data_IF_481921760246
#
_entry.id   IF_481921760246
#
_cell.length_a   1.000
_cell.length_b   1.000
_cell.length_c   1.000
_cell.angle_alpha   90.00
_cell.angle_beta   90.00
_cell.angle_gamma   90.00
#
_symmetry.space_group_name_H-M   'P 1'
#
loop_
_entity.id
_entity.type
_entity.pdbx_description
1 polymer ?
#
# COMPACT_ATOMS: atom_id res chain seq x y z
N UNK A 1 30.53 -56.04 44.52
CA UNK A 1 30.92 -55.67 43.52
C UNK A 1 29.87 -55.91 42.25
N UNK A 2 28.91 -55.08 41.90
CA UNK A 2 27.94 -54.62 40.70
C UNK A 2 26.72 -53.68 41.09
N UNK A 3 26.42 -52.40 41.51
CA UNK A 3 25.49 -51.67 41.37
C UNK A 3 24.99 -50.79 39.52
N UNK A 4 23.74 -51.23 39.95
CA UNK A 4 22.99 -50.81 38.04
C UNK A 4 22.88 -49.49 38.26
N UNK A 5 23.99 -48.69 37.35
CA UNK A 5 23.94 -47.07 37.04
C UNK A 5 22.43 -46.64 36.52
N UNK A 6 22.11 -45.77 37.40
CA UNK A 6 20.26 -45.50 37.22
C UNK A 6 20.84 -44.31 36.22
N UNK A 7 20.27 -44.27 34.76
CA UNK A 7 20.59 -42.78 33.75
C UNK A 7 19.60 -42.03 34.00
N UNK A 8 20.08 -41.01 34.57
CA UNK A 8 19.52 -39.88 35.42
C UNK A 8 19.84 -38.83 34.14
N UNK A 9 19.13 -39.23 32.62
CA UNK A 9 19.53 -38.14 31.40
C UNK A 9 18.86 -38.28 30.77
N UNK A 10 17.34 -38.59 30.66
CA UNK A 10 16.32 -38.30 29.82
C UNK A 10 14.99 -37.66 30.08
N UNK A 11 14.75 -36.83 31.25
CA UNK A 11 13.81 -36.41 31.63
C UNK A 11 13.95 -34.68 31.94
N UNK A 12 14.25 -34.10 31.09
CA UNK A 12 14.31 -32.65 31.21
C UNK A 12 14.15 -32.22 29.70
N UNK A 13 13.43 -32.53 29.10
CA UNK A 13 13.37 -32.17 27.58
C UNK A 13 11.60 -32.07 27.61
N UNK A 14 10.80 -32.39 28.33
CA UNK A 14 8.99 -32.85 28.34
C UNK A 14 8.32 -31.35 29.21
N UNK A 15 8.94 -30.36 29.17
CA UNK A 15 7.68 -28.95 29.54
C UNK A 15 8.53 -27.70 29.15
N UNK A 16 8.30 -27.49 28.46
CA UNK A 16 8.02 -25.96 27.78
C UNK A 16 6.71 -25.70 27.55
N UNK A 17 5.75 -25.14 28.20
CA UNK A 17 4.42 -24.68 28.15
C UNK A 17 4.28 -24.46 26.66
N UNK A 18 3.64 -24.71 26.32
CA UNK A 18 3.14 -24.05 24.42
C UNK A 18 2.37 -22.71 24.65
N UNK A 19 2.50 -21.44 24.96
CA UNK A 19 2.54 -20.95 24.49
C UNK A 19 1.29 -20.68 23.93
N UNK A 20 0.02 -20.03 24.46
CA UNK A 20 -0.86 -20.35 23.74
C UNK A 20 -1.02 -19.11 22.43
N UNK A 21 -1.05 -19.78 21.44
CA UNK A 21 -1.31 -18.72 20.12
C UNK A 21 -2.31 -18.07 19.91
N UNK A 22 -2.62 -16.67 21.08
CA UNK A 22 -3.90 -16.16 20.65
C UNK A 22 -3.46 -15.34 19.26
N UNK A 23 -4.01 -15.73 18.40
CA UNK A 23 -3.75 -15.26 17.08
C UNK A 23 -4.33 -13.99 16.88
N UNK A 24 -3.71 -12.66 16.92
CA UNK A 24 -4.27 -11.35 16.86
C UNK A 24 -4.13 -11.01 15.03
N UNK A 25 -5.44 -11.40 14.60
CA UNK A 25 -5.51 -10.73 13.55
C UNK A 25 -4.87 -9.41 13.17
N UNK A 26 -6.00 -8.93 13.96
CA UNK A 26 -6.08 -7.23 13.64
C UNK A 26 -4.75 -6.31 13.59
N UNK A 27 -3.64 -6.79 14.83
CA UNK A 27 -2.60 -5.72 15.02
C UNK A 27 -1.57 -6.93 14.38
N UNK A 28 -1.20 -6.58 13.06
CA UNK A 28 0.08 -7.04 12.50
C UNK A 28 0.80 -6.23 12.21
N UNK A 29 2.45 -6.15 12.66
CA UNK A 29 3.08 -5.08 12.10
C UNK A 29 3.75 -5.62 10.69
N UNK A 30 4.37 -4.36 9.90
CA UNK A 30 4.40 -4.63 8.94
C UNK A 30 6.14 -5.12 8.19
N UNK A 31 6.17 -6.42 7.67
CA UNK A 31 7.70 -6.37 7.35
C UNK A 31 8.37 -5.54 6.97
N UNK A 32 9.71 -5.39 7.17
CA UNK A 32 10.43 -4.43 6.51
C UNK A 32 10.90 -4.09 5.08
N UNK A 33 10.92 -5.75 4.32
CA UNK A 33 10.60 -5.75 3.01
C UNK A 33 8.98 -5.41 2.05
N UNK A 34 8.03 -5.65 3.20
CA UNK A 34 6.87 -5.18 2.26
C UNK A 34 6.65 -3.59 2.66
N UNK A 35 7.41 -2.51 4.07
CA UNK A 35 6.61 -1.53 4.39
C UNK A 35 7.87 -0.48 2.97
N UNK A 36 8.83 -1.15 2.91
CA UNK A 36 9.75 -1.01 1.82
C UNK A 36 9.26 -0.50 0.17
N UNK A 37 8.92 -1.78 0.11
CA UNK A 37 8.25 -1.99 -0.99
C UNK A 37 6.83 -1.24 -1.51
N UNK A 38 6.08 -0.96 -0.11
CA UNK A 38 4.64 -0.64 -0.50
C UNK A 38 5.38 1.15 -0.75
N UNK A 39 6.65 1.80 -0.05
CA UNK A 39 6.65 3.16 0.38
C UNK A 39 7.12 3.22 -1.21
N UNK A 40 7.35 2.67 -2.01
CA UNK A 40 8.55 2.77 -3.01
C UNK A 40 7.11 2.30 -4.46
N UNK A 41 6.17 1.70 -4.17
CA UNK A 41 5.14 1.82 -4.95
C UNK A 41 3.86 2.78 -5.12
N UNK A 42 4.06 3.81 -3.80
CA UNK A 42 3.45 4.99 -4.04
C UNK A 42 3.53 6.05 -4.84
N UNK A 43 4.60 6.06 -5.12
CA UNK A 43 4.96 7.21 -6.44
C UNK A 43 4.85 6.57 -7.65
N UNK A 44 5.04 5.35 -7.81
CA UNK A 44 4.82 4.74 -9.18
C UNK A 44 3.26 4.67 -9.38
N UNK A 45 2.43 4.53 -8.32
CA UNK A 45 1.05 4.37 -8.34
C UNK A 45 1.09 5.87 -8.90
N UNK A 46 1.30 6.85 -7.98
CA UNK A 46 1.01 8.42 -8.93
C UNK A 46 1.33 8.77 -10.25
N UNK A 47 2.46 8.13 -10.68
CA UNK A 47 2.77 8.20 -11.94
C UNK A 47 1.82 7.46 -13.11
N UNK A 48 0.89 6.49 -12.49
CA UNK A 48 0.29 5.93 -13.02
C UNK A 48 -1.61 6.33 -13.50
N UNK A 49 -1.43 7.14 -11.68
CA UNK A 49 -2.98 7.42 -12.04
C UNK A 49 -3.03 8.73 -12.19
N UNK A 50 -2.02 9.88 -12.89
CA UNK A 50 -2.11 10.90 -13.38
C UNK A 50 -2.55 11.12 -14.42
N UNK A 51 -1.69 9.96 -15.46
CA UNK A 51 -2.11 9.86 -16.55
C UNK A 51 -3.75 9.16 -17.01
N UNK A 52 -3.99 8.07 -15.97
CA UNK A 52 -5.21 7.52 -15.78
C UNK A 52 -6.56 8.51 -15.75
N UNK A 53 -5.95 9.91 -15.31
CA UNK A 53 -7.15 10.31 -14.69
C UNK A 53 -7.64 11.38 -16.29
N UNK A 54 -6.55 11.53 -17.13
CA UNK A 54 -6.06 12.95 -18.11
C UNK A 54 -6.64 11.91 -19.12
N UNK A 55 -6.16 10.68 -19.77
CA UNK A 55 -6.65 9.90 -20.56
C UNK A 55 -8.48 9.72 -20.42
N UNK A 56 -8.59 8.74 -19.02
CA UNK A 56 -9.83 8.71 -19.15
C UNK A 56 -11.29 9.57 -18.90
N UNK A 57 -10.25 11.08 -18.19
CA UNK A 57 -11.12 12.22 -18.06
C UNK A 57 -11.06 12.61 -19.60
N UNK A 58 -10.69 12.93 -20.13
CA UNK A 58 -11.10 13.72 -22.34
C UNK A 58 -11.77 12.74 -22.99
N UNK A 59 -11.69 11.22 -22.21
CA UNK A 59 -12.47 10.54 -22.59
C UNK A 59 -13.99 10.42 -22.93
N UNK A 60 -14.40 11.25 -21.17
CA UNK A 60 -15.79 11.45 -21.70
C UNK A 60 -16.28 12.83 -22.30
N UNK A 61 -17.60 12.98 -22.56
CA UNK A 61 -18.73 11.64 -22.87
C UNK A 61 -18.31 10.86 -24.34
N UNK A 62 -17.77 11.30 -24.96
CA UNK A 62 -17.25 10.37 -26.28
C UNK A 62 -16.26 11.17 -27.29
N UNK A 63 -15.02 10.95 -26.88
CA UNK A 63 -14.06 11.44 -27.27
C UNK A 63 -13.12 10.45 -29.17
N UNK A 64 -13.64 8.82 -28.94
CA UNK A 64 -12.90 8.28 -29.57
C UNK A 64 -13.76 7.15 -29.76
N UNK A 65 -15.01 7.00 -28.56
CA UNK A 65 -15.73 5.97 -28.93
C UNK A 65 -16.59 6.01 -29.71
N UNK A 66 -17.81 6.78 -30.48
CA UNK A 66 -18.49 6.76 -31.75
C UNK A 66 -17.40 6.84 -32.94
N UNK A 67 -16.37 7.63 -32.98
CA UNK A 67 -15.66 7.92 -34.08
C UNK A 67 -14.84 6.23 -34.44
N UNK A 68 -14.18 5.64 -33.30
CA UNK A 68 -13.49 4.47 -33.96
C UNK A 68 -14.66 3.32 -34.05
N UNK A 69 -15.91 3.63 -33.59
CA UNK A 69 -16.67 2.33 -34.09
C UNK A 69 -17.21 2.45 -35.55
N UNK A 70 -17.63 3.61 -35.73
CA UNK A 70 -17.87 4.30 -37.06
C UNK A 70 -16.62 4.35 -38.06
N UNK A 71 -15.39 4.41 -37.99
CA UNK A 71 -14.21 4.01 -39.17
C UNK A 71 -14.11 2.56 -39.04
N UNK A 72 -14.61 1.54 -37.84
CA UNK A 72 -14.41 0.49 -37.93
C UNK A 72 -15.31 -0.59 -38.91
N UNK A 73 -16.37 0.60 -39.23
CA UNK A 73 -17.85 -0.57 -40.12
C UNK A 73 -17.42 0.06 -41.50
N UNK A 74 -17.10 1.44 -41.60
CA UNK A 74 -16.96 2.04 -42.77
C UNK A 74 -15.75 1.38 -43.87
N UNK A 75 -14.71 1.01 -43.27
CA UNK A 75 -13.75 0.11 -43.94
C UNK A 75 -14.52 -0.98 -44.09
N UNK A 76 -13.52 -1.56 -45.42
CA UNK A 76 -13.71 -2.55 -46.32
C UNK A 76 -12.61 -3.62 -46.56
N UNK A 77 -12.39 -4.70 -45.87
CA UNK A 77 -13.79 -5.43 -45.12
C UNK A 77 -14.01 -4.62 -44.29
N UNK A 78 -15.07 -4.75 -43.48
CA UNK A 78 -15.84 -3.90 -42.22
C UNK A 78 -15.03 -4.75 -40.99
N UNK A 79 -14.61 -3.92 -39.88
CA UNK A 79 -13.87 -4.60 -38.95
C UNK A 79 -14.52 -4.50 -37.34
N UNK A 80 -15.96 -4.01 -37.50
CA UNK A 80 -16.42 -4.16 -36.18
C UNK A 80 -17.83 -4.11 -36.60
N UNK A 81 -19.37 -4.40 -35.90
CA UNK A 81 -20.28 -4.02 -36.08
C UNK A 81 -20.83 -3.09 -35.85
N UNK A 82 -22.56 -2.50 -36.82
CA UNK A 82 -22.52 -1.68 -37.60
C UNK A 82 -23.06 -0.67 -36.46
N UNK A 83 -22.56 0.51 -36.08
CA UNK A 83 -23.30 1.47 -34.78
C UNK A 83 -24.58 2.00 -35.51
N UNK A 84 -25.03 2.05 -36.33
CA UNK A 84 -26.33 2.08 -36.71
C UNK A 84 -27.77 1.50 -36.12
N UNK A 85 -27.13 0.22 -35.96
CA UNK A 85 -28.29 -0.86 -35.38
C UNK A 85 -28.77 -0.64 -34.56
N UNK A 86 -28.39 0.44 -33.69
CA UNK A 86 -29.17 0.69 -32.61
C UNK A 86 -30.49 1.84 -32.87
N UNK A 87 -30.36 2.42 -33.88
CA UNK A 87 -31.25 3.64 -34.68
C UNK A 87 -32.09 2.33 -35.17
N UNK A 88 -31.64 1.88 -35.76
CA UNK A 88 -32.45 0.71 -37.35
C UNK A 88 -33.15 -0.08 -35.56
N UNK A 89 -33.12 -0.53 -34.85
CA UNK A 89 -33.76 -1.40 -33.85
C UNK A 89 -34.72 -0.40 -33.18
N UNK A 90 -34.20 0.99 -33.03
CA UNK A 90 -35.18 1.94 -32.23
C UNK A 90 -36.00 2.61 -33.19
N UNK A 91 -36.09 2.16 -34.31
CA UNK A 91 -37.20 2.92 -35.31
C UNK A 91 -38.00 1.67 -36.14
N UNK A 92 -37.36 0.39 -36.06
CA UNK A 92 -38.41 -0.56 -36.09
C UNK A 92 -39.53 -1.36 -34.98
N UNK A 93 -38.85 -0.59 -33.88
CA UNK A 93 -39.69 -1.23 -32.22
C UNK A 93 -39.07 -2.80 -32.28
N UNK A 94 -37.81 -2.61 -32.43
CA UNK A 94 -37.12 -4.26 -32.55
C UNK A 94 -36.45 -4.07 -30.67
N UNK A 95 -36.13 -5.28 -30.37
CA UNK A 95 -35.43 -5.47 -28.92
C UNK A 95 -33.99 -4.53 -29.38
N UNK A 96 -33.67 -4.14 -28.47
CA UNK A 96 -32.42 -3.38 -28.58
C UNK A 96 -31.47 -3.95 -28.68
N UNK A 97 -30.18 -4.66 -29.62
CA UNK A 97 -29.25 -5.29 -29.81
C UNK A 97 -28.00 -5.12 -29.17
N UNK A 98 -27.61 -5.98 -27.96
CA UNK A 98 -26.65 -6.15 -26.59
C UNK A 98 -25.48 -5.24 -27.57
N UNK A 99 -25.39 -4.24 -26.44
CA UNK A 99 -23.87 -3.58 -27.44
C UNK A 99 -22.77 -4.12 -26.65
N UNK A 100 -21.47 -4.18 -27.43
CA UNK A 100 -20.15 -4.91 -26.70
C UNK A 100 -19.54 -3.99 -25.65
N UNK A 101 -19.65 -3.95 -24.48
CA UNK A 101 -19.01 -3.57 -23.21
C UNK A 101 -17.97 -2.30 -23.75
N UNK A 102 -16.87 -2.44 -24.27
CA UNK A 102 -16.11 -1.59 -25.48
C UNK A 102 -16.73 -0.08 -25.93
N UNK A 103 -17.92 -0.32 -26.37
CA UNK A 103 -18.94 0.52 -27.57
C UNK A 103 -19.42 1.24 -26.05
N UNK A 104 -19.68 0.85 -25.10
CA UNK A 104 -20.85 1.15 -23.90
C UNK A 104 -19.94 2.56 -23.43
N UNK A 105 -21.05 3.68 -22.90
CA UNK A 105 -21.04 4.74 -21.94
C UNK A 105 -20.72 4.38 -20.93
N UNK A 106 -21.59 3.23 -20.32
CA UNK A 106 -21.05 2.71 -18.85
C UNK A 106 -19.85 2.80 -18.43
N UNK A 107 -19.21 1.82 -19.62
CA UNK A 107 -17.75 1.21 -19.71
C UNK A 107 -16.73 2.90 -19.71
N UNK A 108 -17.20 3.81 -20.27
CA UNK A 108 -16.49 5.06 -20.37
C UNK A 108 -16.53 5.74 -18.81
N UNK A 109 -17.31 5.37 -18.25
CA UNK A 109 -17.82 6.43 -16.96
C UNK A 109 -17.38 5.48 -15.63
N UNK A 110 -17.39 3.74 -16.08
CA UNK A 110 -16.79 3.03 -14.83
C UNK A 110 -15.11 3.42 -15.12
N UNK A 111 -14.52 4.00 -16.32
CA UNK A 111 -13.30 4.16 -16.47
C UNK A 111 -12.54 5.21 -15.84
N UNK A 112 -13.76 6.10 -15.62
CA UNK A 112 -13.64 7.68 -15.02
C UNK A 112 -13.64 7.22 -13.56
N UNK A 113 -14.82 7.18 -12.93
CA UNK A 113 -14.55 6.06 -11.54
C UNK A 113 -13.32 5.89 -10.88
N UNK A 114 -13.13 4.83 -11.73
CA UNK A 114 -12.25 4.08 -11.33
C UNK A 114 -11.01 4.96 -11.14
N UNK A 115 -10.77 5.63 -11.60
CA UNK A 115 -9.49 6.33 -11.81
C UNK A 115 -9.53 7.63 -10.50
N UNK A 116 -10.94 8.06 -10.63
CA UNK A 116 -11.22 9.41 -9.10
C UNK A 116 -10.76 8.23 -7.97
N UNK A 117 -11.61 7.10 -8.07
CA UNK A 117 -11.72 6.02 -6.80
C UNK A 117 -10.01 6.06 -6.48
N UNK A 118 -9.23 5.59 -7.50
CA UNK A 118 -7.92 5.37 -7.31
C UNK A 118 -7.19 6.32 -6.72
N UNK A 119 -7.16 7.41 -6.98
CA UNK A 119 -6.39 8.98 -6.51
C UNK A 119 -7.03 8.87 -4.86
N UNK A 120 -8.56 8.61 -4.68
CA UNK A 120 -8.56 8.92 -3.34
C UNK A 120 -8.00 7.93 -2.63
N UNK A 121 -7.90 6.61 -2.85
CA UNK A 121 -7.38 5.72 -1.80
C UNK A 121 -5.64 5.35 -2.11
N UNK A 122 -4.79 6.39 -2.85
CA UNK A 122 -3.83 6.51 -3.09
C UNK A 122 -3.28 7.76 -2.02
N UNK A 123 -4.40 8.72 -1.64
CA UNK A 123 -3.94 9.86 -0.82
C UNK A 123 -4.32 9.68 0.27
N UNK A 124 -5.36 8.25 0.66
CA UNK A 124 -5.42 8.23 2.25
C UNK A 124 -4.85 6.87 2.44
N UNK A 125 -4.38 5.83 1.26
CA UNK A 125 -3.00 5.37 2.16
C UNK A 125 -1.52 5.80 2.14
N UNK A 126 -1.20 7.37 1.75
CA UNK A 126 -0.38 8.21 1.73
C UNK A 126 -0.44 8.58 3.49
N UNK A 127 -1.89 9.00 3.85
CA UNK A 127 -1.94 9.44 5.03
C UNK A 127 -2.09 8.63 5.93
N UNK A 128 -2.46 7.04 5.77
CA UNK A 128 -2.76 6.16 6.38
C UNK A 128 -0.83 5.49 6.89
N UNK A 129 -0.17 5.79 5.74
CA UNK A 129 1.22 5.29 6.06
C UNK A 129 1.67 6.14 6.96
N UNK A 130 1.88 7.79 6.88
CA UNK A 130 2.44 8.57 7.79
C UNK A 130 1.70 8.34 9.02
N UNK A 131 0.42 8.21 8.94
CA UNK A 131 0.25 7.94 10.68
C UNK A 131 0.62 6.44 11.39
N UNK A 132 0.95 5.64 10.56
CA UNK A 132 0.99 4.24 11.03
C UNK A 132 0.18 3.31 11.47
N UNK A 133 -0.89 4.03 10.76
CA UNK A 133 -2.50 3.09 11.02
C UNK A 133 -2.73 2.11 9.74
N UNK A 134 -1.70 2.32 8.94
CA UNK A 134 -1.86 1.24 7.75
C UNK A 134 -1.59 -0.21 7.86
N UNK A 135 -3.09 -1.02 8.46
CA UNK A 135 -3.02 -2.59 9.06
C UNK A 135 -3.16 -2.93 7.80
N UNK A 136 -2.62 -4.44 7.62
CA UNK A 136 -2.45 -5.16 6.37
C UNK A 136 -3.51 -6.04 6.13
N UNK A 137 -4.64 -6.27 7.33
CA UNK A 137 -5.95 -6.42 6.73
C UNK A 137 -6.19 -5.28 5.44
N UNK A 138 -6.86 -4.54 6.34
CA UNK A 138 -7.27 -3.34 5.50
C UNK A 138 -6.47 -3.02 4.02
N UNK A 139 -5.18 -3.01 4.05
CA UNK A 139 -4.47 -3.26 2.70
C UNK A 139 -4.77 -3.83 1.83
N UNK A 140 -4.92 -5.28 2.41
CA UNK A 140 -5.18 -6.21 1.14
C UNK A 140 -6.67 -6.47 0.82
N UNK A 141 -7.68 -5.91 1.70
CA UNK A 141 -8.90 -5.89 1.09
C UNK A 141 -8.80 -4.37 -0.05
N UNK A 142 -8.72 -3.37 0.23
CA UNK A 142 -8.35 -2.46 -0.64
C UNK A 142 -7.93 -2.99 -1.98
N UNK A 143 -6.49 -3.21 -1.97
CA UNK A 143 -5.56 -3.97 -3.03
C UNK A 143 -6.40 -5.35 -4.05
N UNK A 144 -7.15 -5.78 -2.90
CA UNK A 144 -8.08 -6.91 -4.14
C UNK A 144 -9.16 -5.94 -4.53
N UNK A 145 -9.90 -5.34 -3.92
CA UNK A 145 -11.16 -4.57 -4.81
C UNK A 145 -10.23 -3.98 -5.70
N UNK A 146 -9.16 -2.89 -5.78
CA UNK A 146 -8.73 -2.53 -6.85
C UNK A 146 -7.73 -3.05 -8.35
N UNK A 147 -7.31 -4.58 -7.95
CA UNK A 147 -6.49 -5.43 -9.16
C UNK A 147 -8.97 -5.79 -9.79
N UNK A 148 -9.58 -5.94 -8.75
CA UNK A 148 -10.63 -6.41 -9.66
C UNK A 148 -11.42 -5.21 -10.32
N UNK A 149 -11.01 -4.49 -9.87
CA UNK A 149 -11.80 -3.06 -10.64
C UNK A 149 -10.72 -2.58 -12.22
N UNK A 150 -9.74 -3.06 -11.87
CA UNK A 150 -8.57 -2.73 -12.69
C UNK A 150 -8.42 -3.58 -13.79
N UNK A 151 -8.90 -4.76 -13.53
CA UNK A 151 -9.15 -5.84 -14.29
C UNK A 151 -10.39 -5.93 -15.08
N UNK A 152 -11.46 -5.42 -14.27
CA UNK A 152 -12.92 -5.41 -15.52
C UNK A 152 -12.27 -4.13 -16.51
N UNK A 153 -11.61 -2.96 -16.22
CA UNK A 153 -11.34 -2.47 -17.48
C UNK A 153 -10.27 -2.79 -18.01
N UNK A 154 -9.32 -3.55 -17.72
CA UNK A 154 -7.96 -3.81 -18.78
C UNK A 154 -9.02 -4.97 -19.96
N UNK A 155 -9.77 -5.89 -19.29
CA UNK A 155 -10.69 -6.76 -19.80
C UNK A 155 -11.94 -5.99 -20.64
N UNK A 156 -12.68 -5.11 -20.19
CA UNK A 156 -13.59 -4.31 -21.09
C UNK A 156 -12.88 -3.66 -22.55
N UNK A 157 -11.47 -3.08 -22.35
CA UNK A 157 -10.84 -2.16 -23.13
C UNK A 157 -10.11 -2.95 -24.10
N UNK A 158 -9.86 -4.45 -23.86
CA UNK A 158 -9.64 -5.22 -25.30
C UNK A 158 -10.34 -5.99 -25.20
N UNK A 159 -11.71 -6.26 -24.76
CA UNK A 159 -13.11 -6.74 -25.33
C UNK A 159 -13.60 -7.07 -26.63
N UNK A 160 -14.30 -8.11 -26.53
CA UNK A 160 -14.97 -8.71 -28.15
C UNK A 160 -15.88 -7.58 -28.36
N UNK A 161 -16.12 -7.80 -29.75
CA UNK A 161 -17.64 -7.37 -30.26
C UNK A 161 -17.69 -7.96 -31.33
N UNK A 162 -18.76 -8.80 -30.49
CA UNK A 162 -19.79 -10.41 -31.18
C UNK A 162 -21.30 -10.31 -31.07
N UNK A 163 -21.43 -8.55 -31.13
CA UNK A 163 -23.02 -8.02 -31.26
C UNK A 163 -23.79 -8.17 -32.94
N UNK A 164 -22.32 -8.51 -33.82
CA UNK A 164 -23.21 -9.10 -35.42
C UNK A 164 -22.27 -10.22 -35.47
N UNK A 165 -23.27 -11.10 -35.92
CA UNK A 165 -22.50 -12.69 -36.15
C UNK A 165 -21.43 -12.37 -37.55
N UNK A 166 -21.86 -11.42 -38.74
CA UNK A 166 -21.41 -11.47 -39.71
C UNK A 166 -20.14 -10.60 -39.68
N UNK A 167 -19.61 -10.09 -38.72
CA UNK A 167 -18.20 -9.19 -38.73
C UNK A 167 -18.37 -9.42 -36.95
N UNK A 168 -17.49 -10.60 -36.57
CA UNK A 168 -16.82 -11.22 -35.00
C UNK A 168 -15.57 -10.22 -35.16
N UNK A 169 -15.28 -9.72 -33.93
CA UNK A 169 -14.46 -8.75 -34.03
C UNK A 169 -14.08 -9.12 -32.04
N UNK A 170 -12.55 -10.12 -32.22
CA UNK A 170 -12.45 -10.84 -31.14
C UNK A 170 -11.74 -9.78 -29.93
N UNK A 171 -11.20 -8.54 -30.66
CA UNK A 171 -10.54 -7.31 -29.94
C UNK A 171 -10.79 -6.33 -30.90
N UNK A 172 -11.16 -5.27 -29.96
CA UNK A 172 -11.26 -3.78 -31.42
C UNK A 172 -10.16 -3.37 -31.78
N UNK A 173 -10.49 -3.29 -32.87
CA UNK A 173 -9.93 -3.16 -34.48
C UNK A 173 -8.28 -2.27 -34.39
N UNK A 174 -8.43 -1.16 -33.64
CA UNK A 174 -7.26 -0.33 -33.29
C UNK A 174 -6.34 -0.50 -32.57
N UNK A 175 -6.24 -1.80 -31.53
CA UNK A 175 -5.12 -2.99 -31.03
C UNK A 175 -4.93 -3.88 -32.34
N UNK A 176 -5.14 -4.13 -33.00
CA UNK A 176 -5.16 -5.20 -34.09
C UNK A 176 -4.23 -4.87 -34.95
N UNK A 177 -4.83 -3.99 -35.53
CA UNK A 177 -4.52 -3.38 -37.16
C UNK A 177 -3.69 -2.39 -36.66
N UNK A 178 -4.27 -1.90 -35.73
CA UNK A 178 -3.52 -0.45 -35.26
C UNK A 178 -4.22 1.15 -35.73
N UNK A 179 -3.37 2.50 -35.50
CA UNK A 179 -4.03 3.82 -35.95
C UNK A 179 -3.97 4.17 -37.27
N UNK A 180 -3.32 3.18 -38.47
CA UNK A 180 -2.92 3.80 -40.09
C UNK A 180 -4.52 4.30 -40.33
N UNK A 181 -5.61 3.21 -40.48
CA UNK A 181 -6.70 3.48 -40.93
C UNK A 181 -7.07 4.90 -40.21
N UNK A 182 -7.27 5.44 -39.54
CA UNK A 182 -7.85 6.48 -38.78
C UNK A 182 -6.99 7.47 -39.68
N UNK A 183 -6.06 7.88 -40.01
CA UNK A 183 -5.41 8.86 -40.54
C UNK A 183 -6.37 9.57 -41.49
N UNK A 184 -7.21 9.22 -42.44
CA UNK A 184 -7.48 9.64 -43.38
C UNK A 184 -9.02 10.26 -42.74
N UNK A 185 -9.44 9.92 -41.60
CA UNK A 185 -10.50 10.47 -41.09
C UNK A 185 -10.07 11.59 -40.29
N UNK A 186 -8.74 11.92 -39.54
CA UNK A 186 -8.08 13.18 -39.18
C UNK A 186 -8.24 12.76 -37.63
N UNK A 187 -8.60 11.41 -37.53
CA UNK A 187 -8.93 10.92 -36.30
C UNK A 187 -7.45 10.26 -35.68
N UNK A 188 -5.94 10.08 -36.07
CA UNK A 188 -4.99 9.29 -36.05
C UNK A 188 -5.21 9.46 -34.53
N UNK A 189 -4.84 10.84 -33.87
CA UNK A 189 -4.82 11.52 -32.20
C UNK A 189 -5.31 10.49 -31.65
N UNK A 190 -7.18 10.28 -31.64
CA UNK A 190 -7.87 9.61 -30.92
C UNK A 190 -8.00 8.00 -30.46
N UNK A 191 -7.11 7.79 -32.03
CA UNK A 191 -6.76 6.48 -31.84
C UNK A 191 -5.56 6.43 -31.17
N UNK A 192 -4.70 6.70 -31.16
CA UNK A 192 -3.48 6.97 -30.66
C UNK A 192 -4.36 7.29 -28.78
N UNK A 193 -4.45 7.85 -28.56
CA UNK A 193 -4.89 7.65 -26.88
C UNK A 193 -5.95 6.90 -26.58
N UNK A 194 -6.81 6.01 -27.98
CA UNK A 194 -7.49 4.67 -27.31
C UNK A 194 -6.43 3.55 -26.99
N UNK A 195 -5.36 3.90 -27.53
CA UNK A 195 -4.08 2.80 -27.33
C UNK A 195 -3.32 2.86 -26.39
N UNK A 196 -2.99 4.12 -26.09
CA UNK A 196 -2.40 4.24 -24.23
C UNK A 196 -3.48 3.96 -23.46
N UNK A 197 -4.91 4.02 -23.32
CA UNK A 197 -5.65 3.65 -22.90
C UNK A 197 -5.21 2.10 -22.09
N UNK A 198 -5.73 1.21 -23.17
CA UNK A 198 -5.11 0.19 -22.43
C UNK A 198 -3.81 -0.24 -21.42
N UNK A 199 -2.57 0.45 -22.39
CA UNK A 199 -1.16 0.56 -21.84
C UNK A 199 -1.34 0.68 -20.15
N UNK A 200 -2.07 2.13 -20.19
CA UNK A 200 -1.97 2.67 -18.59
C UNK A 200 -2.90 1.70 -17.77
N UNK A 201 -4.05 1.42 -18.22
CA UNK A 201 -4.79 -0.03 -17.36
C UNK A 201 -4.37 -1.11 -17.30
N UNK A 202 -3.53 -1.46 -17.81
CA UNK A 202 -2.24 -2.76 -17.48
C UNK A 202 -1.45 -2.54 -16.56
N UNK A 203 -0.77 -1.51 -16.43
CA UNK A 203 0.74 -1.02 -16.21
C UNK A 203 -0.44 -0.56 -14.71
N UNK A 204 -1.92 -0.42 -14.22
CA UNK A 204 -2.14 0.11 -13.20
C UNK A 204 -2.30 -1.35 -12.56
N UNK A 205 -2.81 -2.23 -13.36
CA UNK A 205 -2.86 -3.41 -12.60
C UNK A 205 -2.13 -4.01 -12.35
N UNK A 206 -0.71 -4.09 -12.99
CA UNK A 206 0.42 -4.81 -12.75
C UNK A 206 1.18 -4.14 -11.21
N UNK A 207 0.47 -2.53 -11.05
CA UNK A 207 0.93 -2.18 -9.70
C UNK A 207 0.12 -2.62 -9.06
N UNK A 208 -0.70 -2.53 -9.44
CA UNK A 208 -2.24 -3.45 -7.53
C UNK A 208 -1.36 -4.61 -7.50
N UNK A 209 -1.58 -5.52 -8.40
CA UNK A 209 -1.15 -6.90 -8.36
C UNK A 209 0.41 -6.91 -7.59
N UNK A 210 1.39 -6.05 -7.59
CA UNK A 210 2.66 -6.63 -6.80
C UNK A 210 1.96 -5.69 -5.33
N UNK A 211 0.96 -4.56 -5.22
CA UNK A 211 0.90 -4.21 -3.66
C UNK A 211 0.16 -5.11 -3.39
N UNK A 212 -0.82 -5.93 -4.18
CA UNK A 212 -1.41 -7.29 -3.03
C UNK A 212 -0.42 -8.42 -2.94
N UNK A 213 0.23 -8.73 -3.78
CA UNK A 213 1.52 -9.23 -3.01
C UNK A 213 2.00 -9.19 -1.86
N UNK A 214 2.61 -7.77 -1.62
CA UNK A 214 3.05 -7.24 -0.73
C UNK A 214 2.25 -7.25 0.45
N UNK A 215 0.92 -6.79 0.54
CA UNK A 215 0.15 -7.08 1.39
C UNK A 215 -0.54 -8.59 1.88
N UNK A 216 -0.56 -9.65 1.07
CA UNK A 216 -0.41 -11.02 1.02
C UNK A 216 0.45 -11.55 2.05
N UNK A 217 1.54 -11.18 1.19
CA UNK A 217 3.05 -11.61 2.15
C UNK A 217 3.43 -11.14 3.59
N UNK A 218 2.63 -9.71 4.04
CA UNK A 218 2.66 -8.80 5.48
C UNK A 218 1.55 -9.95 5.71
N UNK A 219 0.53 -10.65 5.61
CA UNK A 219 -0.44 -11.10 6.03
C UNK A 219 0.18 -13.08 6.52
N UNK A 220 1.31 -13.02 6.10
CA UNK A 220 1.44 -14.97 6.11
C UNK A 220 2.58 -14.73 7.89
N UNK A 221 2.32 -15.87 8.22
CA UNK A 221 2.39 -16.10 9.47
C UNK A 221 4.18 -15.78 9.58
N UNK A 222 4.81 -14.76 10.37
CA UNK A 222 6.32 -13.93 10.03
C UNK A 222 6.62 -14.00 11.83
N UNK A 223 7.83 -14.65 12.19
CA UNK A 223 8.66 -14.43 13.00
C UNK A 223 8.75 -13.16 14.04
N UNK A 224 8.32 -12.51 13.31
CA UNK A 224 8.45 -11.00 14.41
C UNK A 224 7.55 -10.87 14.95
N UNK A 225 6.07 -11.02 14.18
CA UNK A 225 4.89 -10.72 15.35
C UNK A 225 5.19 -12.05 16.62
N UNK A 226 6.00 -13.18 16.65
CA UNK A 226 6.01 -13.51 17.76
C UNK A 226 7.18 -13.68 19.48
N UNK A 227 7.96 -12.50 17.99
CA UNK A 227 9.28 -12.06 19.11
C UNK A 227 8.98 -10.25 20.15
N UNK A 228 7.34 -9.88 19.27
CA UNK A 228 7.07 -8.81 20.19
C UNK A 228 6.62 -8.07 21.17
N UNK A 229 6.93 -9.14 21.86
CA UNK A 229 5.92 -8.88 23.39
C UNK A 229 7.68 -8.22 24.49
N UNK A 230 8.38 -8.18 24.07
CA UNK A 230 9.54 -7.41 24.50
C UNK A 230 10.64 -6.21 23.99
N UNK A 231 10.84 -5.88 22.50
CA UNK A 231 11.60 -5.47 22.11
C UNK A 231 10.54 -4.57 21.20
N UNK A 232 9.71 -3.74 21.63
CA UNK A 232 9.18 -2.30 21.54
C UNK A 232 9.53 -0.96 22.34
N UNK A 233 10.85 -0.57 21.61
CA UNK A 233 11.49 0.71 21.55
C UNK A 233 13.19 0.94 21.08
N UNK A 234 13.54 0.16 19.94
CA UNK A 234 14.46 0.95 19.23
C UNK A 234 14.37 0.68 17.77
N UNK A 235 13.89 1.77 16.95
CA UNK A 235 14.43 1.99 15.69
C UNK A 235 13.87 3.66 15.36
N UNK A 236 14.80 4.06 15.59
CA UNK A 236 15.24 5.60 15.95
C UNK A 236 16.88 5.79 16.19
N UNK A 237 17.73 5.46 15.32
CA UNK A 237 19.16 5.56 15.16
C UNK A 237 19.43 5.80 14.00
N UNK A 238 19.81 6.39 12.75
CA UNK A 238 20.79 6.76 12.04
C UNK A 238 21.90 7.39 12.52
N UNK A 239 22.66 6.36 12.34
CA UNK A 239 24.07 6.33 11.66
C UNK A 239 25.03 6.93 12.90
N UNK A 240 25.43 5.94 13.66
CA UNK A 240 26.89 5.89 14.25
C UNK A 240 26.96 4.86 15.29
N UNK A 241 27.24 3.88 14.53
CA UNK A 241 28.15 2.68 16.21
C UNK A 241 29.70 3.02 15.78
N UNK A 242 29.99 3.17 17.24
CA UNK A 242 31.57 2.53 17.03
C UNK A 242 31.84 1.29 18.02
N UNK A 243 31.89 0.25 17.71
CA UNK A 243 32.04 -1.07 18.56
C UNK A 243 32.54 -0.69 20.05
N UNK A 244 31.50 -1.53 21.21
CA UNK A 244 31.51 -1.41 22.62
C UNK A 244 31.42 -2.61 22.86
N UNK A 245 32.30 -3.50 23.12
CA UNK A 245 32.17 -4.63 23.84
C UNK A 245 31.65 -4.96 25.35
N UNK A 246 31.38 -6.28 25.30
CA UNK A 246 30.78 -6.74 26.59
C UNK A 246 31.62 -6.66 27.57
N UNK A 247 30.80 -5.96 28.59
CA UNK A 247 31.42 -5.60 29.81
C UNK A 247 30.53 -6.25 30.96
N UNK A 248 30.81 -7.11 31.51
CA UNK A 248 30.32 -8.38 32.34
C UNK A 248 30.37 -7.67 33.74
N UNK A 249 29.73 -7.50 34.48
CA UNK A 249 29.62 -7.17 35.73
C UNK A 249 30.37 -7.76 36.54
N UNK A 250 31.34 -7.30 36.88
CA UNK A 250 32.43 -7.38 37.96
C UNK A 250 32.64 -6.08 38.57
N UNK A 251 32.54 -6.37 40.28
CA UNK A 251 32.80 -5.35 41.54
C UNK A 251 31.64 -4.32 41.47
N UNK A 252 31.20 -4.56 41.98
CA UNK A 252 30.31 -4.09 42.92
C UNK A 252 31.17 -3.68 44.33
N UNK A 253 31.22 -2.56 44.74
CA UNK A 253 32.22 -2.32 45.83
C UNK A 253 31.07 -1.03 46.38
N UNK A 254 30.57 -1.62 47.74
CA UNK A 254 29.87 -0.92 48.58
C UNK A 254 30.21 0.83 48.47
N UNK A 255 28.89 1.55 47.87
CA UNK A 255 29.38 2.37 47.90
C UNK A 255 28.93 3.09 49.53
N UNK A 256 29.66 4.01 50.08
CA UNK A 256 29.52 4.98 51.50
C UNK A 256 28.21 5.89 51.71
N UNK A 257 27.98 5.92 52.54
CA UNK A 257 26.36 6.35 53.20
C UNK A 257 26.33 8.06 52.39
N UNK A 258 27.55 8.48 52.18
CA UNK A 258 27.50 10.56 52.29
C UNK A 258 27.19 11.49 50.60
N UNK A 259 27.01 10.88 49.60
CA UNK A 259 26.82 11.18 48.48
C UNK A 259 25.43 11.20 48.31
N UNK A 260 24.80 12.10 48.94
CA UNK A 260 23.05 12.69 48.09
C UNK A 260 23.39 13.91 47.45
N UNK A 261 22.52 13.94 46.46
CA UNK A 261 22.74 15.22 45.52
C UNK A 261 21.77 16.24 45.94
N UNK A 262 22.48 17.38 46.20
CA UNK A 262 22.02 18.51 46.86
C UNK A 262 20.86 19.45 45.31
N UNK A 263 19.46 19.88 45.10
CA UNK A 263 19.50 20.65 44.28
C UNK A 263 19.87 22.15 44.63
N UNK A 264 19.78 22.71 43.68
CA UNK A 264 20.25 24.38 43.81
C UNK A 264 19.34 25.01 44.64
N UNK A 265 18.35 25.12 44.91
CA UNK A 265 17.06 25.82 46.04
C UNK A 265 18.06 25.88 47.48
N UNK A 266 18.83 24.69 48.10
CA UNK A 266 19.38 25.11 49.24
C UNK A 266 20.46 25.56 49.49
N UNK A 267 21.39 26.09 48.65
CA UNK A 267 22.73 26.83 48.49
C UNK A 267 22.29 27.89 49.30
N UNK A 268 21.48 28.84 49.21
CA UNK A 268 21.44 30.28 49.68
C UNK A 268 21.41 30.57 50.84
N UNK A 269 20.42 29.82 51.51
CA UNK A 269 20.90 29.63 53.18
C UNK A 269 21.81 28.83 54.01
N UNK A 270 22.67 28.49 53.42
CA UNK A 270 24.07 27.97 53.75
C UNK A 270 25.31 29.09 53.80
N UNK A 271 24.90 30.51 53.07
CA UNK A 271 25.98 31.50 52.93
C UNK A 271 25.33 32.46 53.94
N UNK A 272 24.12 32.30 54.78
CA UNK A 272 23.96 33.06 55.82
C UNK A 272 24.33 32.94 56.90
N UNK A 273 24.60 31.64 57.40
CA UNK A 273 24.51 30.91 58.56
C UNK A 273 26.07 31.33 59.18
N UNK A 274 27.39 31.27 58.03
CA UNK A 274 28.30 31.55 58.02
C UNK A 274 28.79 33.50 58.39
N UNK A 275 27.85 33.96 58.47
CA UNK A 275 28.21 35.75 58.49
C UNK A 275 28.16 36.18 59.69
N UNK A 276 27.61 35.21 60.99
CA UNK A 276 26.90 36.43 62.46
C UNK A 276 28.04 35.81 63.58
N UNK A 277 29.12 36.69 63.84
CA UNK A 277 29.80 36.42 65.25
C UNK A 277 29.40 37.26 66.12
N UNK A 278 28.23 36.97 66.32
CA UNK A 278 27.72 37.24 68.13
C UNK A 278 26.94 36.50 68.60
N UNK A 279 28.17 35.55 68.99
CA UNK A 279 27.93 34.61 70.65
C UNK A 279 28.52 33.89 71.05
N UNK A 280 29.98 34.02 71.06
CA UNK A 280 30.64 33.58 72.14
C UNK A 280 31.28 34.24 73.45
N UNK A 281 30.83 34.93 73.56
CA UNK A 281 31.27 35.60 75.20
C UNK A 281 30.52 35.44 76.26
N UNK A 282 29.66 34.67 76.39
CA UNK A 282 28.88 34.01 77.15
C UNK A 282 28.88 32.75 78.05
N UNK A 283 30.30 32.36 77.62
CA UNK A 283 31.20 30.84 78.89
C UNK A 283 32.19 30.90 79.30
N UNK A 284 32.83 31.82 79.94
CA UNK A 284 34.11 32.59 80.53
C UNK A 284 33.93 32.78 81.62
N UNK A 285 32.67 32.68 82.91
CA UNK A 285 32.45 32.46 83.95
C UNK A 285 32.24 31.06 84.30
N UNK A 286 32.39 30.35 84.97
CA UNK A 286 32.05 28.93 85.84
C UNK A 286 33.28 28.35 86.41
N UNK A 287 34.52 28.82 86.94
CA UNK A 287 35.25 28.33 87.45
C UNK A 287 36.35 28.89 88.47
#
# INVERSE_FOLDING_TARGET
MKFPTFKRSQQEHADKPAKPKNYRVLFRKWPRVSRKGTWWLMPLELIGIVPALVIFGISQPNLYRTDMWQIGWEHNPPLNSNPARILYAYANYQPQPKIALIWTRTFTNFNVAISIISLFFLLGKLTAFIMRVWYPIFATFINVSMVALYTVCVYGTIGPDYTDSRYPAPTAWYYRIGCDIAKPYGKYKSCMIARYSLVIGVYMLAIYLCNLGFSIYAMLPNKINDVSDDDDDEDGSTTSEPKGGVWEMHNMKTPSIRAMPYTPRTQAFHTLDRQLPLRSQQNRYYG
#
